data_IF_779603851442
#
_entry.id   IF_779603851442
#
_cell.length_a   1.000
_cell.length_b   1.000
_cell.length_c   1.000
_cell.angle_alpha   90.00
_cell.angle_beta   90.00
_cell.angle_gamma   90.00
#
_symmetry.space_group_name_H-M   'P 1'
#
loop_
_entity.id
_entity.type
_entity.pdbx_description
1 polymer ?
#
# COMPACT_ATOMS: atom_id res chain seq x y z
N UNK A 1 8.83 11.91 -21.04
CA UNK A 1 9.67 10.77 -19.64
C UNK A 1 8.59 11.24 -18.58
N UNK A 2 7.90 10.02 -18.21
CA UNK A 2 6.43 10.30 -16.93
C UNK A 2 7.59 10.71 -15.79
N UNK A 3 7.30 11.30 -14.71
CA UNK A 3 7.39 11.91 -13.72
C UNK A 3 7.74 10.74 -12.71
N UNK A 4 8.98 10.40 -12.02
CA UNK A 4 8.32 9.36 -10.50
C UNK A 4 9.10 9.73 -9.18
N UNK A 5 8.57 9.26 -8.41
CA UNK A 5 8.37 9.59 -6.77
C UNK A 5 9.19 8.71 -6.14
N UNK A 6 11.11 8.37 -5.71
CA UNK A 6 11.55 7.78 -5.27
C UNK A 6 11.28 7.32 -3.37
N UNK A 7 10.93 6.55 -3.29
CA UNK A 7 10.30 6.08 -1.98
C UNK A 7 11.20 5.34 -1.15
N UNK A 8 12.27 5.29 -0.10
CA UNK A 8 13.23 4.71 1.19
C UNK A 8 11.92 4.00 1.53
N UNK A 9 11.97 2.59 1.67
CA UNK A 9 11.02 1.53 2.36
C UNK A 9 11.86 0.27 3.04
N UNK A 10 11.40 -0.03 4.26
CA UNK A 10 12.51 -1.29 4.46
C UNK A 10 11.23 -2.39 4.60
N UNK A 11 12.00 -3.46 4.21
CA UNK A 11 11.12 -4.90 3.88
C UNK A 11 10.68 -5.35 5.24
N UNK A 12 9.45 -6.11 5.32
CA UNK A 12 8.57 -6.67 6.67
C UNK A 12 8.42 -7.89 6.34
N UNK A 13 8.19 -8.06 7.26
CA UNK A 13 7.03 -10.00 6.95
C UNK A 13 5.80 -9.45 7.82
N UNK A 14 4.99 -9.93 6.34
CA UNK A 14 3.34 -9.15 6.82
C UNK A 14 3.11 -10.98 8.42
N UNK A 15 2.05 -11.04 7.56
CA UNK A 15 0.93 -11.96 8.89
C UNK A 15 0.59 -13.32 7.79
N UNK A 16 1.24 -13.60 6.88
CA UNK A 16 0.85 -14.43 5.93
C UNK A 16 -0.91 -14.79 4.90
N UNK A 17 -1.14 -13.83 5.00
CA UNK A 17 -2.76 -13.18 5.00
C UNK A 17 -3.07 -13.85 3.34
N UNK A 18 -2.20 -12.80 2.20
CA UNK A 18 -2.14 -13.25 0.34
C UNK A 18 -1.65 -14.48 0.13
N UNK A 19 -0.70 -15.08 0.86
CA UNK A 19 -0.71 -15.91 0.64
C UNK A 19 -1.34 -17.28 0.65
N UNK A 20 -2.57 -17.30 1.47
CA UNK A 20 -3.65 -18.19 1.99
C UNK A 20 -4.56 -17.87 0.78
N UNK A 21 -4.59 -17.04 0.67
CA UNK A 21 -5.74 -16.39 -0.47
C UNK A 21 -5.61 -16.55 -1.60
N UNK A 22 -5.95 -17.67 -2.36
CA UNK A 22 -5.72 -18.20 -3.92
C UNK A 22 -6.53 -17.11 -4.79
N UNK A 23 -8.17 -17.04 -4.29
CA UNK A 23 -9.09 -16.23 -5.03
C UNK A 23 -8.44 -14.92 -5.32
N UNK A 24 -7.66 -14.11 -3.93
CA UNK A 24 -7.26 -13.06 -4.20
C UNK A 24 -5.88 -12.76 -5.36
N UNK A 25 -4.95 -13.58 -5.08
CA UNK A 25 -4.00 -13.52 -6.15
C UNK A 25 -4.50 -13.81 -8.12
N UNK A 26 -5.43 -14.50 -8.35
CA UNK A 26 -5.87 -14.63 -9.45
C UNK A 26 -6.94 -13.19 -9.66
N UNK A 27 -7.70 -12.82 -8.61
CA UNK A 27 -8.05 -11.38 -8.96
C UNK A 27 -7.27 -10.78 -9.13
N UNK A 28 -6.10 -10.44 -8.32
CA UNK A 28 -5.04 -9.49 -8.91
C UNK A 28 -4.39 -9.93 -9.81
N UNK A 29 -3.94 -11.01 -10.51
CA UNK A 29 -3.56 -11.24 -11.76
C UNK A 29 -4.76 -11.30 -12.94
N UNK A 30 -5.82 -11.14 -12.87
CA UNK A 30 -6.90 -10.76 -13.90
C UNK A 30 -6.81 -9.29 -14.29
N UNK A 31 -7.07 -8.70 -13.34
CA UNK A 31 -7.16 -7.18 -12.66
C UNK A 31 -5.54 -7.08 -13.46
N UNK A 32 -4.47 -6.81 -13.05
CA UNK A 32 -3.23 -6.73 -13.50
C UNK A 32 -2.55 -7.19 -15.20
N UNK A 33 -3.66 -8.06 -15.70
CA UNK A 33 -3.17 -9.43 -16.99
C UNK A 33 -2.11 -9.40 -17.12
N UNK A 34 -1.23 -10.33 -15.87
CA UNK A 34 -0.15 -11.17 -15.68
C UNK A 34 -0.25 -11.85 -14.34
N UNK A 35 -0.08 -13.04 -14.67
CA UNK A 35 0.06 -14.02 -13.35
C UNK A 35 0.96 -13.91 -12.66
N UNK A 36 0.22 -13.53 -10.97
CA UNK A 36 1.07 -13.02 -10.08
C UNK A 36 1.93 -14.37 -9.40
N UNK A 37 2.43 -14.12 -8.81
CA UNK A 37 3.15 -14.87 -7.63
C UNK A 37 1.97 -15.11 -6.52
N UNK A 38 1.39 -16.27 -5.67
CA UNK A 38 0.60 -16.29 -4.42
C UNK A 38 1.90 -15.53 -3.07
N UNK A 39 1.47 -14.43 -3.15
CA UNK A 39 1.89 -14.12 -1.84
C UNK A 39 2.03 -12.47 -2.19
N UNK A 40 2.61 -11.73 -1.29
CA UNK A 40 3.06 -9.85 -0.72
C UNK A 40 4.14 -9.96 -0.35
N UNK A 41 4.83 -8.66 -1.02
CA UNK A 41 6.01 -8.44 -0.14
C UNK A 41 5.69 -6.93 0.73
N UNK A 42 5.35 -7.05 2.00
CA UNK A 42 5.49 -5.85 2.80
C UNK A 42 6.15 -5.22 3.26
N UNK A 43 6.14 -3.87 2.73
CA UNK A 43 7.49 -2.75 2.53
C UNK A 43 6.51 -1.45 3.91
N UNK A 44 7.74 -0.77 4.38
CA UNK A 44 7.26 0.35 5.07
C UNK A 44 7.80 1.56 4.23
N UNK A 45 7.68 2.60 4.93
CA UNK A 45 8.37 3.78 4.56
C UNK A 45 8.67 4.52 5.45
N UNK A 46 9.51 5.23 5.51
CA UNK A 46 10.09 6.04 6.81
C UNK A 46 9.29 7.33 6.46
N UNK A 47 8.19 7.69 5.60
CA UNK A 47 7.35 8.76 5.64
C UNK A 47 6.12 8.42 4.79
N UNK A 48 4.64 9.21 5.37
CA UNK A 48 3.58 8.81 4.89
C UNK A 48 3.46 9.32 3.41
N UNK A 49 2.96 8.41 3.21
CA UNK A 49 2.94 8.99 1.62
C UNK A 49 1.20 8.10 0.92
N UNK A 50 0.36 9.50 0.11
CA UNK A 50 -0.91 9.04 0.12
C UNK A 50 -0.77 8.62 -1.53
N UNK A 51 -1.46 6.95 -1.83
CA UNK A 51 -1.62 7.15 -2.92
C UNK A 51 -3.46 7.92 -3.53
N UNK A 52 -3.19 8.22 -4.60
CA UNK A 52 -4.54 8.74 -5.62
C UNK A 52 -4.69 7.75 -6.57
N UNK A 53 -5.92 7.61 -7.39
CA UNK A 53 -6.48 7.27 -7.90
C UNK A 53 -6.37 7.38 -9.37
N UNK A 54 -5.58 8.25 -9.59
CA UNK A 54 -5.19 8.90 -10.91
C UNK A 54 -3.74 8.87 -11.22
N UNK A 55 -2.97 8.21 -12.25
CA UNK A 55 -3.68 7.32 -13.69
C UNK A 55 -4.29 7.14 -13.38
N UNK A 56 -5.35 6.43 -14.27
CA UNK A 56 -6.61 4.82 -14.14
C UNK A 56 -5.60 3.91 -12.76
N UNK A 57 -6.10 3.65 -11.75
CA UNK A 57 -5.57 3.04 -11.08
C UNK A 57 -6.35 1.61 -11.20
N UNK A 58 -5.93 0.61 -11.64
CA UNK A 58 -6.92 -0.83 -11.85
C UNK A 58 -7.99 -0.89 -10.26
N UNK A 59 -9.32 -0.63 -10.97
CA UNK A 59 -10.16 -0.44 -9.86
C UNK A 59 -10.77 -2.37 -9.52
N UNK A 60 -10.35 -3.03 -8.50
CA UNK A 60 -10.88 -4.38 -8.93
C UNK A 60 -12.56 -4.55 -8.58
N UNK A 61 -12.96 -5.32 -8.97
CA UNK A 61 -14.52 -5.93 -9.27
C UNK A 61 -14.50 -6.04 -7.49
N UNK A 62 -15.60 -5.18 -7.09
CA UNK A 62 -16.97 -5.13 -6.18
C UNK A 62 -16.35 -5.96 -4.62
N UNK A 63 -15.55 -7.28 -4.54
CA UNK A 63 -15.06 -7.94 -3.79
C UNK A 63 -13.91 -7.85 -2.73
N UNK A 64 -12.95 -6.39 -3.15
CA UNK A 64 -11.74 -6.05 -2.05
C UNK A 64 -11.56 -4.45 -2.14
N UNK A 65 -12.64 -3.63 -3.26
CA UNK A 65 -12.56 -2.46 -2.82
C UNK A 65 -11.26 -1.78 -3.06
N UNK A 66 -9.92 -2.37 -3.17
CA UNK A 66 -9.15 -1.42 -3.24
C UNK A 66 -8.19 -1.05 -4.49
N UNK A 67 -7.27 -0.32 -4.81
CA UNK A 67 -6.72 0.44 -5.61
C UNK A 67 -5.24 -0.03 -5.67
N UNK A 68 -5.09 -0.91 -7.03
CA UNK A 68 -3.82 -1.22 -7.43
C UNK A 68 -3.01 -0.20 -8.49
N UNK A 69 -1.49 -0.22 -8.06
CA UNK A 69 -1.07 1.41 -8.56
C UNK A 69 0.21 0.49 -9.18
N UNK A 70 0.38 0.44 -10.38
CA UNK A 70 1.60 0.39 -11.21
C UNK A 70 3.06 1.32 -10.23
N UNK A 71 4.29 0.29 -10.12
CA UNK A 71 5.30 0.86 -9.80
C UNK A 71 6.53 0.18 -10.55
N UNK A 72 7.86 0.67 -9.55
CA UNK A 72 8.85 -0.32 -9.86
C UNK A 72 9.48 -0.69 -8.33
N UNK A 73 10.42 -1.97 -8.22
CA UNK A 73 11.08 -1.64 -6.90
C UNK A 73 12.35 -2.38 -7.56
N UNK A 74 13.40 -1.25 -7.75
CA UNK A 74 14.85 -1.76 -8.09
C UNK A 74 14.83 -1.90 -9.29
N UNK A 75 13.91 -1.82 -9.87
CA UNK A 75 13.75 -1.89 -11.70
C UNK A 75 13.00 -2.97 -11.87
N UNK A 76 12.09 -3.60 -10.54
CA UNK A 76 11.21 -4.92 -11.26
C UNK A 76 9.91 -4.20 -11.67
N UNK A 77 8.87 -4.44 -12.25
CA UNK A 77 7.70 -4.29 -12.16
C UNK A 77 6.82 -4.58 -11.35
N UNK A 78 6.21 -3.80 -10.40
CA UNK A 78 5.43 -4.10 -9.41
C UNK A 78 3.92 -3.45 -9.30
N UNK A 79 2.99 -3.97 -8.52
CA UNK A 79 1.83 -3.49 -8.34
C UNK A 79 1.89 -3.45 -6.28
N UNK A 80 1.50 -2.48 -6.47
CA UNK A 80 1.03 -1.63 -4.92
C UNK A 80 -0.17 -1.36 -4.49
N UNK A 81 -0.75 -2.18 -3.53
CA UNK A 81 -1.58 -2.83 -2.91
C UNK A 81 -2.04 -1.93 -1.41
N UNK A 82 -2.24 -1.19 -1.42
CA UNK A 82 -3.00 -0.47 0.25
C UNK A 82 -4.70 -0.87 0.33
N UNK A 83 -4.90 -1.71 1.42
CA UNK A 83 -5.85 -2.22 1.75
C UNK A 83 -6.74 -0.91 2.76
N UNK A 84 -8.34 -0.54 2.88
CA UNK A 84 -8.99 0.01 3.03
C UNK A 84 -8.61 0.98 4.96
N UNK A 85 -8.19 1.80 5.56
CA UNK A 85 -7.78 2.53 6.58
C UNK A 85 -6.36 1.79 6.86
N UNK A 86 -5.04 0.93 5.88
CA UNK A 86 -4.06 0.96 6.06
C UNK A 86 -3.60 2.61 6.11
N UNK A 87 -2.45 2.17 7.08
CA UNK A 87 -1.25 3.59 8.03
C UNK A 87 -0.52 4.05 6.12
N UNK A 88 -0.52 5.25 6.37
CA UNK A 88 0.24 5.63 5.04
C UNK A 88 1.02 5.87 4.33
N UNK A 89 2.19 4.95 5.30
CA UNK A 89 3.56 4.42 5.27
C UNK A 89 3.30 2.64 4.92
N UNK A 90 2.13 2.27 4.98
CA UNK A 90 2.99 0.76 4.56
C UNK A 90 2.04 0.27 3.34
N UNK A 91 2.81 -0.57 2.75
CA UNK A 91 2.79 -0.85 1.28
C UNK A 91 2.40 -2.39 1.12
N UNK A 92 1.53 -3.45 -0.08
CA UNK A 92 1.80 -4.67 0.32
C UNK A 92 1.68 -4.34 -1.64
N UNK A 93 3.12 -5.19 -2.02
CA UNK A 93 3.73 -5.48 -3.51
C UNK A 93 3.23 -7.25 -3.92
N UNK A 94 2.66 -6.42 -5.06
CA UNK A 94 2.35 -8.22 -6.01
C UNK A 94 3.33 -7.87 -7.26
N UNK A 95 4.23 -9.29 -7.40
CA UNK A 95 4.60 -9.55 -8.68
C UNK A 95 4.41 -10.34 -9.17
N UNK A 96 4.86 -10.43 -10.49
CA UNK A 96 4.69 -12.03 -11.20
C UNK A 96 5.90 -12.92 -10.57
N UNK A 97 6.59 -12.40 -9.61
CA UNK A 97 7.96 -13.07 -9.19
C UNK A 97 8.15 -13.29 -7.55
N UNK A 98 8.74 -13.88 -6.92
CA UNK A 98 8.64 -13.43 -5.55
C UNK A 98 10.22 -13.02 -5.24
N UNK A 99 9.69 -11.62 -5.15
CA UNK A 99 10.62 -10.78 -5.17
C UNK A 99 11.64 -11.07 -4.05
N UNK A 100 11.71 -11.28 -2.64
CA UNK A 100 12.63 -11.80 -2.10
C UNK A 100 13.83 -12.78 -2.23
N UNK A 101 13.60 -13.80 -3.25
CA UNK A 101 14.54 -14.38 -4.03
C UNK A 101 14.68 -14.14 -5.26
N UNK A 102 14.20 -13.18 -5.84
CA UNK A 102 15.17 -12.39 -7.07
C UNK A 102 15.76 -11.39 -6.85
N UNK A 103 15.25 -10.11 -5.59
CA UNK A 103 16.27 -9.52 -5.22
C UNK A 103 16.74 -9.79 -3.98
N UNK A 104 17.04 -10.74 -3.27
CA UNK A 104 17.64 -11.31 -2.13
C UNK A 104 17.44 -10.49 -1.04
N UNK A 105 16.12 -10.53 -1.01
CA UNK A 105 15.60 -9.67 0.69
C UNK A 105 14.76 -10.12 1.44
N UNK A 106 15.70 -9.81 2.70
CA UNK A 106 15.41 -10.33 4.13
C UNK A 106 14.79 -9.39 4.71
N UNK A 107 14.19 -9.36 6.02
CA UNK A 107 13.65 -8.25 7.18
C UNK A 107 14.42 -7.23 7.65
N UNK A 108 14.19 -6.00 7.47
CA UNK A 108 14.91 -5.22 7.71
C UNK A 108 15.61 -4.39 6.65
N UNK A 109 15.52 -5.22 5.27
CA UNK A 109 16.68 -4.35 4.29
C UNK A 109 15.73 -3.21 3.48
N UNK A 110 16.73 -2.27 3.11
CA UNK A 110 16.52 -0.72 2.44
C UNK A 110 15.97 -0.99 1.31
N UNK A 111 14.88 -0.69 0.86
CA UNK A 111 14.42 -0.57 -0.93
C UNK A 111 14.40 0.47 -1.06
N UNK A 112 14.53 0.90 -2.54
CA UNK A 112 13.66 1.84 -2.92
C UNK A 112 12.63 1.70 -3.88
N UNK A 113 11.50 2.05 -3.69
CA UNK A 113 10.15 1.83 -4.55
C UNK A 113 9.84 3.60 -5.63
N UNK A 114 9.91 3.30 -6.77
CA UNK A 114 9.11 3.93 -7.87
C UNK A 114 8.14 4.27 -8.10
N UNK A 115 7.47 5.16 -7.70
CA UNK A 115 6.03 5.36 -7.90
C UNK A 115 5.57 6.39 -9.29
N UNK A 116 5.32 6.45 -10.08
CA UNK A 116 4.84 7.33 -11.13
C UNK A 116 4.08 8.12 -10.65
N UNK A 117 4.66 9.63 -10.41
CA UNK A 117 4.75 11.03 -9.58
C UNK A 117 2.52 11.45 -9.53
N UNK A 118 1.92 10.78 -10.59
CA UNK A 118 0.83 11.19 -11.01
C UNK A 118 -0.54 10.32 -10.22
N UNK A 119 0.35 9.23 -9.36
CA UNK A 119 -0.50 8.06 -8.47
C UNK A 119 0.01 8.77 -7.22
N UNK A 120 0.55 9.82 -6.61
CA UNK A 120 1.01 10.22 -5.32
C UNK A 120 0.00 11.75 -5.26
N UNK A 121 -0.57 11.72 -4.07
CA UNK A 121 -1.63 13.01 -3.63
C UNK A 121 -0.67 13.43 -2.25
N UNK A 122 -0.61 14.96 -3.05
CA UNK A 122 -0.29 15.69 -1.61
C UNK A 122 -0.98 15.13 -0.29
N UNK A 123 -0.18 15.08 1.12
CA UNK A 123 -1.12 14.62 2.54
C UNK A 123 -1.24 16.19 3.06
N UNK A 124 -2.42 17.07 3.43
CA UNK A 124 -2.21 17.78 4.43
C UNK A 124 -1.86 17.71 5.37
N UNK A 125 -1.34 18.62 6.14
CA UNK A 125 -0.58 19.15 7.26
C UNK A 125 -0.88 18.05 8.59
N UNK A 126 -2.17 18.35 8.67
CA UNK A 126 -3.34 17.86 9.38
C UNK A 126 -3.11 16.19 9.55
N UNK A 127 -3.01 15.75 8.44
CA UNK A 127 -3.07 14.07 8.44
C UNK A 127 -1.74 13.50 8.24
N UNK A 128 -0.52 14.13 7.71
CA UNK A 128 0.68 13.91 8.48
C UNK A 128 0.91 14.44 9.86
N UNK A 129 0.30 14.99 10.30
CA UNK A 129 0.42 14.86 11.72
C UNK A 129 0.01 13.86 12.79
N UNK A 130 -1.42 13.81 12.73
CA UNK A 130 -2.06 12.74 13.22
C UNK A 130 -1.09 11.08 12.38
N UNK A 131 -0.43 11.28 11.74
CA UNK A 131 0.09 10.01 11.02
C UNK A 131 1.42 10.02 11.86
N UNK A 132 2.32 11.42 12.13
CA UNK A 132 3.18 11.33 13.08
C UNK A 132 2.52 10.92 14.63
N UNK A 133 1.53 11.31 14.86
CA UNK A 133 1.60 10.91 16.28
C UNK A 133 0.95 9.33 16.64
N UNK A 134 0.49 8.78 15.84
CA UNK A 134 0.37 7.57 15.72
C UNK A 134 1.22 6.26 15.47
N UNK A 135 1.71 6.55 14.24
CA UNK A 135 2.84 5.89 13.66
C UNK A 135 4.58 5.66 13.60
N UNK A 136 4.61 7.43 13.86
CA UNK A 136 6.32 7.66 13.99
C UNK A 136 6.76 6.98 15.44
N UNK A 137 7.85 5.82 14.84
CA UNK A 137 8.55 5.30 15.85
C UNK A 137 7.92 4.33 15.70
N UNK A 138 6.68 3.59 15.48
CA UNK A 138 6.07 2.34 16.01
C UNK A 138 5.34 1.98 14.92
N UNK A 139 5.95 2.34 13.31
CA UNK A 139 5.82 1.80 12.64
C UNK A 139 5.33 -0.06 12.17
N UNK A 140 6.64 -0.35 13.31
CA UNK A 140 6.89 -2.05 13.08
C UNK A 140 5.56 -2.48 13.91
N UNK A 141 4.96 -1.86 14.75
CA UNK A 141 3.64 -2.46 15.56
C UNK A 141 2.07 -2.46 14.60
N UNK A 142 2.54 -2.34 13.59
CA UNK A 142 1.34 -2.63 12.66
C UNK A 142 1.38 -4.27 12.09
N UNK A 143 2.62 -4.69 12.47
CA UNK A 143 2.69 -6.34 11.78
C UNK A 143 2.78 -6.99 13.43
N UNK A 144 3.18 -6.24 14.65
CA UNK A 144 3.53 -7.19 15.48
C UNK A 144 2.54 -7.11 16.64
N UNK A 145 1.93 -5.87 16.95
CA UNK A 145 1.00 -5.81 17.72
C UNK A 145 -0.38 -5.93 17.56
N UNK A 146 -1.47 -6.84 17.47
CA UNK A 146 -2.63 -6.67 17.39
C UNK A 146 -3.52 -5.63 18.16
N UNK A 147 -3.17 -5.78 19.35
CA UNK A 147 -3.78 -4.39 20.81
C UNK A 147 -3.24 -3.39 20.11
N UNK A 148 -1.96 -2.59 19.57
CA UNK A 148 -1.67 -1.40 19.06
C UNK A 148 -2.98 -1.09 17.93
N UNK A 149 -2.72 -2.36 17.09
CA UNK A 149 -3.69 -2.22 15.78
C UNK A 149 -5.34 -1.69 16.20
N UNK A 150 -5.76 -2.20 17.39
CA UNK A 150 -7.40 -2.23 17.70
C UNK A 150 -7.10 -0.78 17.99
N UNK A 151 -6.26 -0.44 18.90
CA UNK A 151 -6.55 1.10 19.38
C UNK A 151 -6.60 1.89 18.48
N UNK A 152 -5.58 1.89 17.75
CA UNK A 152 -5.23 2.86 16.42
C UNK A 152 -6.67 3.04 15.97
N UNK A 153 -7.31 1.91 15.48
CA UNK A 153 -8.40 1.56 14.33
C UNK A 153 -9.82 2.16 15.27
N UNK A 154 -10.00 1.52 16.47
CA UNK A 154 -11.05 2.37 17.14
C UNK A 154 -10.80 4.31 17.42
N UNK A 155 -9.50 4.97 17.60
CA UNK A 155 -9.03 6.29 17.16
C UNK A 155 -9.28 6.57 15.61
N UNK A 156 -8.89 6.48 15.00
CA UNK A 156 -9.30 6.30 13.36
C UNK A 156 -10.54 6.17 12.91
N UNK A 157 -10.99 5.54 13.57
CA UNK A 157 -12.64 4.91 12.86
C UNK A 157 -13.09 5.76 12.41
N UNK A 158 -14.27 6.13 11.06
CA UNK A 158 -14.57 7.01 10.84
C UNK A 158 -13.54 8.47 10.44
N UNK A 159 -12.84 9.05 10.93
CA UNK A 159 -11.71 9.96 10.76
C UNK A 159 -10.54 10.03 9.71
N UNK A 160 -10.75 10.23 8.45
CA UNK A 160 -10.28 10.68 7.06
C UNK A 160 -8.15 10.85 7.12
N UNK A 161 -8.18 10.11 8.83
CA UNK A 161 -6.98 11.16 9.12
C UNK A 161 -5.76 10.14 9.10
N UNK A 162 -4.56 10.37 8.06
CA UNK A 162 -2.91 9.58 8.72
C UNK A 162 -3.62 7.64 7.73
N UNK A 163 -4.45 7.96 7.15
CA UNK A 163 -4.45 6.28 6.92
C UNK A 163 -5.14 6.64 5.41
N UNK A 164 -5.27 5.31 4.63
CA UNK A 164 -5.66 5.42 3.45
C UNK A 164 -7.06 5.43 3.23
N UNK A 165 -7.94 6.30 2.27
CA UNK A 165 -8.84 6.44 1.59
C UNK A 165 -9.41 6.30 0.52
N UNK A 166 -10.00 5.38 -0.03
CA UNK A 166 -10.51 5.55 -1.29
C UNK A 166 -11.75 6.14 -1.45
N UNK A 167 -11.46 7.81 -2.36
CA UNK A 167 -12.47 8.46 -2.53
C UNK A 167 -13.70 7.87 -3.54
N UNK A 168 -14.48 7.45 -2.98
CA UNK A 168 -15.47 7.31 -4.62
C UNK A 168 -15.69 8.13 -5.33
N UNK A 169 -15.29 8.39 -6.82
CA UNK A 169 -15.78 9.04 -7.68
C UNK A 169 -17.52 9.75 -7.61
N UNK A 170 -18.00 9.02 -6.58
CA UNK A 170 -19.92 8.85 -6.88
C UNK A 170 -20.21 10.34 -5.54
N UNK A 171 -19.42 11.05 -5.66
CA UNK A 171 -19.39 12.00 -4.89
C UNK A 171 -19.81 13.47 -5.25
N UNK A 172 -20.00 13.65 -6.18
CA UNK A 172 -20.23 14.55 -7.46
C UNK A 172 -21.79 14.45 -8.00
N UNK A 173 -22.79 13.73 -7.50
CA UNK A 173 -23.38 13.99 -8.04
C UNK A 173 -24.84 14.63 -7.13
N UNK A 174 -24.18 15.31 -5.95
CA UNK A 174 -25.88 16.36 -5.42
C UNK A 174 -24.96 17.66 -5.50
N UNK A 175 -25.16 18.42 -6.68
CA UNK A 175 -25.72 19.77 -6.89
C UNK A 175 -26.51 19.98 -7.22
#
# INVERSE_FOLDING_TARGET
MTSTVRIRCIVVSGRGESSRNQLFTETVSRVCGVQMFPGSLNLLAKQPVRLGSNPPSLQEPTILKSILVPAQLMGEPVFIRRWRESPLHSFEIFSPSKLRRALHLGDGDHVVLEIPRSCVVDIPIRDRFFWALFWRFRERLLYSSDLYLRVVRKHLKGKRLGTQYYISESAEEEL
#
